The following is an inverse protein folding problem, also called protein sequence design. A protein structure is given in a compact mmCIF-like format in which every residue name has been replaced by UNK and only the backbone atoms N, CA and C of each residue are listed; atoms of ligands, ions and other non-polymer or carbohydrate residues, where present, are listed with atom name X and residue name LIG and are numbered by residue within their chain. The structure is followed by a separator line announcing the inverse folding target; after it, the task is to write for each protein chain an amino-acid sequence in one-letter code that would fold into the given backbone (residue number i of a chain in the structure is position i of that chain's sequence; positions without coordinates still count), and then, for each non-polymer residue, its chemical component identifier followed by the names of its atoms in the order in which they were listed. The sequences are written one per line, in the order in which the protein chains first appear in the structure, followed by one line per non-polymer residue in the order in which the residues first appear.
data_IF_457051302444
#
_entry.id   IF_457051302444
#
_cell.length_a   1.000
_cell.length_b   1.000
_cell.length_c   1.000
_cell.angle_alpha   90.00
_cell.angle_beta   90.00
_cell.angle_gamma   90.00
#
_symmetry.space_group_name_H-M   'P 1'
#
loop_
_entity.id
_entity.type
_entity.pdbx_description
1 polymer ?
#
# COMPACT_ATOMS: atom_id res chain seq x y z
N UNK A 1 -7.16 -1.91 38.30
CA UNK A 1 -7.92 -1.40 36.80
C UNK A 1 -7.06 -1.66 35.87
N UNK A 2 -7.88 -2.94 35.18
CA UNK A 2 -7.04 -3.36 33.52
C UNK A 2 -6.95 -2.05 33.10
N UNK A 3 -5.80 -2.08 32.03
CA UNK A 3 -5.54 -0.81 31.84
C UNK A 3 -6.31 -1.01 29.92
N UNK A 4 -6.69 0.25 29.43
CA UNK A 4 -7.35 0.38 28.36
C UNK A 4 -6.81 -0.24 27.40
N UNK A 5 -5.49 -0.47 26.94
CA UNK A 5 -4.29 -1.02 26.55
C UNK A 5 -4.68 -2.61 26.45
N UNK A 6 -4.90 -3.62 27.61
CA UNK A 6 -5.14 -4.84 27.26
C UNK A 6 -6.14 -5.34 26.68
N UNK A 7 -7.95 -4.62 27.12
CA UNK A 7 -9.16 -5.00 26.64
C UNK A 7 -9.03 -4.54 25.41
N UNK A 8 -8.28 -3.36 24.72
CA UNK A 8 -7.89 -2.97 23.75
C UNK A 8 -7.55 -4.55 22.81
N UNK A 9 -6.53 -4.91 23.19
CA UNK A 9 -5.40 -5.97 22.44
C UNK A 9 -6.00 -7.54 22.27
N UNK A 10 -7.21 -7.36 23.45
CA UNK A 10 -7.69 -8.97 23.22
C UNK A 10 -8.97 -8.34 22.41
N UNK A 11 -9.33 -7.61 22.13
CA UNK A 11 -10.76 -7.42 21.60
C UNK A 11 -10.48 -7.54 19.36
N UNK A 12 -9.24 -6.68 19.55
CA UNK A 12 -8.38 -6.40 17.89
C UNK A 12 -7.72 -7.67 17.99
N UNK A 13 -7.14 -9.14 18.68
CA UNK A 13 -6.48 -9.67 18.20
C UNK A 13 -6.95 -10.51 17.58
N UNK A 14 -8.39 -10.45 17.82
CA UNK A 14 -9.29 -12.01 16.57
C UNK A 14 -9.73 -11.01 15.14
N UNK A 15 -9.93 -9.50 15.46
CA UNK A 15 -10.45 -8.42 15.07
C UNK A 15 -9.18 -8.45 13.39
N UNK A 16 -7.90 -8.39 13.95
CA UNK A 16 -6.93 -7.98 13.14
C UNK A 16 -7.03 -9.29 11.78
N UNK A 17 -7.19 -10.14 12.11
CA UNK A 17 -7.44 -11.03 10.96
C UNK A 17 -8.36 -10.67 10.21
N UNK A 18 -9.98 -10.37 10.50
CA UNK A 18 -10.71 -9.92 9.50
C UNK A 18 -10.35 -8.62 9.08
N UNK A 19 -10.12 -7.33 9.48
CA UNK A 19 -8.87 -6.32 9.18
C UNK A 19 -8.06 -6.31 7.79
N UNK A 20 -7.37 -7.47 8.25
CA UNK A 20 -6.00 -7.89 7.26
C UNK A 20 -6.87 -8.84 6.11
N UNK A 21 -7.69 -9.42 6.22
CA UNK A 21 -8.34 -10.41 5.29
C UNK A 21 -9.10 -9.34 4.17
N UNK A 22 -10.05 -7.94 5.11
CA UNK A 22 -10.38 -7.25 4.13
C UNK A 22 -9.91 -6.18 4.07
N UNK A 23 -8.10 -5.60 4.34
CA UNK A 23 -7.44 -5.26 3.88
C UNK A 23 -6.99 -5.28 2.27
N UNK A 24 -7.10 -6.00 2.13
CA UNK A 24 -6.69 -6.77 0.88
C UNK A 24 -8.00 -6.82 -0.64
N UNK A 25 -9.13 -6.55 0.16
CA UNK A 25 -10.38 -6.34 -0.94
C UNK A 25 -9.83 -4.50 -1.21
N UNK A 26 -9.09 -3.72 0.07
CA UNK A 26 -9.34 -2.22 -0.31
C UNK A 26 -8.57 -2.26 -1.36
N UNK A 27 -7.41 -3.22 -2.01
CA UNK A 27 -6.37 -3.12 -3.15
C UNK A 27 -6.66 -4.07 -4.30
N UNK A 28 -8.07 -4.25 -4.30
CA UNK A 28 -8.31 -4.94 -5.63
C UNK A 28 -7.88 -3.49 -6.93
N UNK A 29 -7.70 -3.98 -7.64
CA UNK A 29 -7.24 -3.31 -8.98
C UNK A 29 -6.17 -2.30 -8.70
N UNK A 30 -5.43 -2.12 -7.73
CA UNK A 30 -3.88 -1.78 -7.67
C UNK A 30 -3.11 -1.49 -8.38
N UNK A 31 -2.70 -3.27 -8.34
CA UNK A 31 -1.89 -3.70 -10.12
C UNK A 31 -1.98 -3.60 -10.85
N UNK A 32 -3.39 -3.13 -11.15
CA UNK A 32 -4.00 -2.90 -12.48
C UNK A 32 -3.84 -1.50 -12.79
N UNK A 33 -4.23 -0.71 -11.93
CA UNK A 33 -4.03 0.74 -11.81
C UNK A 33 -2.23 1.43 -12.18
N UNK A 34 -1.20 0.72 -11.57
CA UNK A 34 0.25 0.67 -11.79
C UNK A 34 0.33 0.35 -12.94
N UNK A 35 0.14 -0.83 -13.90
CA UNK A 35 0.04 -1.65 -15.23
C UNK A 35 -0.71 0.15 -16.24
N UNK A 36 -1.34 0.55 -15.81
CA UNK A 36 -2.49 1.08 -16.98
C UNK A 36 -1.93 2.91 -16.67
N UNK A 37 -0.81 3.24 -15.75
CA UNK A 37 -0.33 4.63 -15.86
C UNK A 37 0.26 4.35 -16.86
N UNK A 38 0.05 5.39 -17.89
CA UNK A 38 0.32 5.77 -18.70
C UNK A 38 1.52 6.76 -18.25
N UNK A 39 2.57 6.91 -17.13
CA UNK A 39 4.02 7.69 -17.12
C UNK A 39 4.69 7.83 -18.32
N UNK A 40 5.01 8.99 -18.88
CA UNK A 40 6.28 8.72 -19.47
C UNK A 40 7.10 8.74 -19.45
N UNK A 41 8.74 8.67 -20.27
CA UNK A 41 10.21 8.83 -19.61
C UNK A 41 10.14 10.43 -19.38
N UNK A 42 10.85 10.47 -18.37
CA UNK A 42 11.73 11.60 -17.76
C UNK A 42 10.58 12.18 -16.92
N UNK A 43 9.31 11.36 -16.72
CA UNK A 43 8.27 12.48 -15.45
C UNK A 43 8.35 12.12 -14.47
N UNK A 44 7.78 12.69 -13.61
CA UNK A 44 8.02 12.72 -11.79
C UNK A 44 6.85 11.99 -11.38
N UNK A 45 7.33 11.09 -10.62
CA UNK A 45 5.72 10.63 -9.97
C UNK A 45 6.45 10.17 -8.36
N UNK A 46 5.51 10.99 -7.36
CA UNK A 46 5.52 11.01 -6.01
C UNK A 46 4.57 9.47 -5.51
N UNK A 47 4.69 8.87 -4.63
CA UNK A 47 3.65 8.25 -4.03
C UNK A 47 4.00 8.45 -2.39
N UNK A 48 2.80 9.30 -1.76
CA UNK A 48 2.35 10.10 -0.52
C UNK A 48 2.25 8.80 0.24
N UNK A 49 3.01 8.60 0.74
CA UNK A 49 2.96 7.39 2.57
C UNK A 49 3.26 6.24 2.02
N UNK A 50 4.37 6.05 0.79
CA UNK A 50 5.04 4.70 -0.14
C UNK A 50 4.98 3.76 0.89
N UNK A 51 5.16 3.30 2.24
CA UNK A 51 5.44 2.50 3.57
C UNK A 51 6.64 1.79 2.67
N UNK A 52 6.12 0.22 2.11
CA UNK A 52 7.43 -0.52 1.62
C UNK A 52 7.89 -0.40 0.26
N UNK A 53 7.35 0.99 -0.17
CA UNK A 53 7.95 1.34 -1.73
C UNK A 53 7.50 0.18 -2.87
N UNK A 54 6.35 -0.75 -2.22
CA UNK A 54 5.73 -1.80 -3.14
C UNK A 54 5.55 -1.21 -4.57
N UNK A 55 5.07 -0.11 -4.69
CA UNK A 55 3.96 0.28 -5.75
C UNK A 55 5.36 0.98 -6.40
N UNK A 56 6.04 1.90 -6.13
CA UNK A 56 7.52 2.12 -6.87
C UNK A 56 8.09 1.38 -7.42
N UNK A 57 8.51 0.18 -6.93
CA UNK A 57 9.23 -1.19 -7.21
C UNK A 57 8.78 -1.92 -8.66
N UNK A 58 7.03 -1.56 -8.43
CA UNK A 58 6.56 -2.08 -9.49
C UNK A 58 6.18 -1.61 -10.54
N UNK A 59 6.36 -0.01 -10.20
CA UNK A 59 6.07 1.24 -11.77
C UNK A 59 7.48 0.87 -12.17
N UNK A 60 8.68 0.77 -11.13
CA UNK A 60 10.19 1.11 -11.73
C UNK A 60 10.40 0.46 -12.83
N UNK A 61 9.95 -0.84 -12.50
CA UNK A 61 10.13 -2.05 -13.76
C UNK A 61 8.82 -2.07 -15.12
N UNK A 62 8.29 -1.41 -14.83
CA UNK A 62 6.62 -1.20 -15.84
C UNK A 62 7.31 0.31 -16.77
N UNK A 63 8.21 1.45 -15.75
CA UNK A 63 8.39 2.85 -16.71
C UNK A 63 10.07 3.04 -15.92
N UNK A 64 11.26 2.16 -16.62
CA UNK A 64 12.46 2.35 -16.21
C UNK A 64 13.19 3.85 -16.16
N UNK A 65 12.21 4.82 -17.01
CA UNK A 65 13.02 6.04 -17.17
C UNK A 65 12.06 7.44 -16.75
N UNK A 66 11.45 6.59 -15.30
CA UNK A 66 9.93 7.48 -14.86
C UNK A 66 11.17 7.64 -13.28
N UNK A 67 10.92 9.62 -12.98
CA UNK A 67 11.67 9.72 -12.21
C UNK A 67 10.77 9.39 -10.39
N UNK A 68 10.99 8.09 -10.02
CA UNK A 68 9.77 7.90 -8.78
C UNK A 68 10.15 8.29 -7.22
N UNK A 69 9.65 8.58 -6.45
CA UNK A 69 9.52 9.27 -5.11
C UNK A 69 8.98 8.54 -4.19
N UNK A 70 8.76 8.67 -3.14
CA UNK A 70 8.37 7.95 -1.69
C UNK A 70 8.01 8.41 -0.52
#
# INVERSE_FOLDING_TARGET
MPDAFENMDRMYRLQRYFYDITRKYYLLGRDQLLKQMDVQPGEHVLEVGCGTARNLIVLSRHQPQAHLYG
#
